data_IF_840005023153
#
_entry.id   IF_840005023153
#
_cell.length_a   1.000
_cell.length_b   1.000
_cell.length_c   1.000
_cell.angle_alpha   90.00
_cell.angle_beta   90.00
_cell.angle_gamma   90.00
#
_symmetry.space_group_name_H-M   'P 1'
#
loop_
_entity.id
_entity.type
_entity.pdbx_description
1 polymer ?
#
# COMPACT_ATOMS: atom_id res chain seq x y z
N UNK A 1 11.62 3.91 -46.85
CA UNK A 1 10.16 3.91 -47.16
C UNK A 1 8.82 2.99 -46.25
N UNK A 2 9.57 1.54 -46.58
CA UNK A 2 8.97 0.73 -45.71
C UNK A 2 9.98 0.59 -44.74
N UNK A 3 10.92 0.53 -43.92
CA UNK A 3 11.64 0.53 -42.64
C UNK A 3 11.52 1.61 -41.73
N UNK A 4 10.79 3.14 -42.70
CA UNK A 4 10.13 4.21 -42.04
C UNK A 4 8.72 3.93 -41.46
N UNK A 5 8.26 2.98 -42.43
CA UNK A 5 6.44 2.93 -42.30
C UNK A 5 6.38 1.76 -41.04
N UNK A 6 7.60 0.87 -41.05
CA UNK A 6 7.15 -0.18 -39.76
C UNK A 6 7.80 0.46 -38.27
N UNK A 7 8.74 1.64 -38.92
CA UNK A 7 8.90 2.41 -37.44
C UNK A 7 8.28 3.32 -37.08
N UNK A 8 6.90 4.36 -37.72
CA UNK A 8 5.89 5.07 -37.39
C UNK A 8 5.00 4.19 -37.05
N UNK A 9 4.70 2.81 -37.63
CA UNK A 9 3.89 1.77 -36.97
C UNK A 9 3.69 1.69 -35.64
N UNK A 10 5.33 0.93 -35.57
CA UNK A 10 5.60 0.74 -33.75
C UNK A 10 5.26 1.49 -33.37
N UNK A 11 6.21 3.20 -33.35
CA UNK A 11 5.97 3.78 -32.42
C UNK A 11 4.57 4.79 -32.33
N UNK A 12 3.59 4.73 -33.50
CA UNK A 12 2.28 4.48 -32.93
C UNK A 12 1.49 3.46 -32.39
N UNK A 13 2.02 2.46 -32.59
CA UNK A 13 1.26 1.72 -31.39
C UNK A 13 1.66 1.55 -30.54
N UNK A 14 2.43 1.46 -29.76
CA UNK A 14 3.47 1.80 -28.61
C UNK A 14 3.29 3.29 -28.00
N UNK A 15 2.94 4.57 -28.70
CA UNK A 15 2.23 5.53 -27.84
C UNK A 15 0.54 5.50 -27.41
N UNK A 16 -0.53 4.18 -28.52
CA UNK A 16 -1.44 3.82 -28.52
C UNK A 16 -1.31 2.82 -26.78
N UNK A 17 -1.24 2.26 -26.65
CA UNK A 17 -0.91 0.91 -25.80
C UNK A 17 -0.24 1.54 -24.29
N UNK A 18 0.44 2.50 -24.48
CA UNK A 18 1.28 3.02 -23.55
C UNK A 18 0.45 3.65 -22.47
N UNK A 19 -0.82 4.30 -22.16
CA UNK A 19 -1.71 4.65 -21.30
C UNK A 19 -2.30 3.23 -20.78
N UNK A 20 -2.48 2.15 -21.40
CA UNK A 20 -3.17 0.97 -20.75
C UNK A 20 -2.20 0.06 -20.23
N UNK A 21 -0.90 0.36 -20.76
CA UNK A 21 0.14 -0.23 -20.06
C UNK A 21 0.49 0.42 -18.54
N UNK A 22 0.41 1.49 -18.60
CA UNK A 22 0.36 2.62 -17.45
C UNK A 22 -0.78 2.41 -16.53
N UNK A 23 -2.15 2.40 -16.59
CA UNK A 23 -3.29 2.07 -15.81
C UNK A 23 -3.28 0.80 -15.34
N UNK A 24 -2.76 -0.22 -15.93
CA UNK A 24 -2.86 -1.96 -15.41
C UNK A 24 -1.50 -1.35 -14.64
N UNK A 25 -0.22 -1.20 -14.76
CA UNK A 25 0.55 -0.64 -13.68
C UNK A 25 0.32 -0.54 -12.49
N UNK A 26 -0.30 0.76 -12.25
CA UNK A 26 -0.73 1.90 -11.76
C UNK A 26 -2.01 0.82 -10.26
N UNK A 27 -3.02 0.03 -11.24
CA UNK A 27 -3.93 -0.49 -10.64
C UNK A 27 -3.26 -2.12 -10.01
N UNK A 28 -2.11 -2.60 -10.47
CA UNK A 28 -1.77 -4.02 -9.78
C UNK A 28 -0.68 -3.19 -9.00
N UNK A 29 0.10 -2.21 -8.60
CA UNK A 29 0.79 -1.46 -7.74
C UNK A 29 -0.10 -1.04 -6.59
N UNK A 30 -1.50 -0.54 -6.84
CA UNK A 30 -1.93 0.02 -5.66
C UNK A 30 -2.98 -1.42 -4.84
N UNK A 31 -3.40 -2.44 -5.67
CA UNK A 31 -3.87 -3.92 -5.42
C UNK A 31 -2.40 -4.56 -4.57
N UNK A 32 -1.35 -4.27 -5.37
CA UNK A 32 0.32 -5.30 -4.06
C UNK A 32 0.63 -4.46 -2.53
N UNK A 33 0.12 -2.84 -2.56
CA UNK A 33 -0.09 -1.92 -1.26
C UNK A 33 -0.96 -2.23 -0.50
N UNK A 34 -2.15 -2.20 -0.85
CA UNK A 34 -3.07 -2.76 -0.16
C UNK A 34 -3.23 -4.42 0.84
N UNK A 35 -2.61 -5.15 -0.08
CA UNK A 35 -2.68 -6.65 0.44
C UNK A 35 -1.51 -6.33 0.89
N UNK A 36 -0.33 -5.48 1.18
CA UNK A 36 0.62 -5.47 2.08
C UNK A 36 0.42 -5.19 3.46
N UNK A 37 -0.66 -4.03 3.36
CA UNK A 37 -1.54 -3.51 4.57
C UNK A 37 -2.45 -4.26 5.50
N UNK A 38 -3.01 -5.17 4.39
CA UNK A 38 -3.82 -6.27 5.29
C UNK A 38 -2.58 -7.36 6.07
N UNK A 39 -1.98 -7.55 5.04
CA UNK A 39 -0.41 -8.84 5.99
C UNK A 39 -0.25 -8.11 6.97
N UNK A 40 0.19 -6.79 6.96
CA UNK A 40 0.92 -6.41 8.18
C UNK A 40 0.50 -6.32 9.54
N UNK A 41 -1.36 -5.45 9.27
CA UNK A 41 -2.16 -5.37 10.03
C UNK A 41 -2.77 -7.45 10.58
N UNK A 42 -2.65 -8.21 9.66
CA UNK A 42 -2.83 -9.58 10.36
C UNK A 42 -1.66 -9.77 11.00
N UNK A 43 -0.32 -9.76 10.78
CA UNK A 43 0.70 -10.25 11.44
C UNK A 43 0.70 -9.72 12.57
N UNK A 44 0.96 -8.02 12.91
CA UNK A 44 0.47 -7.03 13.98
C UNK A 44 -0.37 -7.82 15.38
N UNK A 45 -1.70 -8.11 14.65
CA UNK A 45 -2.82 -8.27 15.59
C UNK A 45 -2.56 -9.72 16.18
N UNK A 46 -2.43 -10.71 15.35
CA UNK A 46 -2.11 -11.92 15.84
C UNK A 46 -0.51 -12.13 16.80
N UNK A 47 0.55 -11.43 16.50
CA UNK A 47 1.36 -11.42 17.24
C UNK A 47 1.18 -10.67 18.72
N UNK A 48 0.28 -9.66 18.49
CA UNK A 48 -0.22 -9.03 19.74
C UNK A 48 -1.21 -10.21 20.72
N UNK A 49 -1.70 -10.55 19.82
CA UNK A 49 -2.66 -12.04 20.02
C UNK A 49 -1.61 -12.93 21.12
N UNK A 50 -0.89 -13.37 20.64
CA UNK A 50 -0.23 -14.48 21.12
C UNK A 50 0.68 -13.84 21.99
N UNK A 51 1.13 -12.56 22.31
CA UNK A 51 2.02 -11.87 22.91
C UNK A 51 0.96 -11.48 24.63
N UNK A 52 -0.54 -11.67 24.45
CA UNK A 52 -1.06 -11.33 25.25
C UNK A 52 -1.77 -12.65 26.04
N UNK A 53 -1.94 -13.71 25.00
CA UNK A 53 -2.13 -15.23 25.76
C UNK A 53 -1.05 -15.46 26.62
N UNK A 54 0.19 -15.56 25.83
CA UNK A 54 1.34 -15.83 26.84
C UNK A 54 1.72 -14.83 28.16
N UNK A 55 1.51 -13.79 28.05
CA UNK A 55 1.51 -12.80 29.62
C UNK A 55 0.67 -13.02 30.60
N UNK A 56 -0.53 -13.66 30.12
CA UNK A 56 -1.74 -14.44 30.78
C UNK A 56 -1.01 -15.39 31.51
N UNK A 57 -0.77 -16.66 30.81
CA UNK A 57 -0.62 -18.12 31.14
C UNK A 57 0.86 -17.38 32.07
N UNK A 58 1.65 -16.94 31.73
CA UNK A 58 2.54 -16.45 32.83
C UNK A 58 2.47 -15.88 34.51
N UNK A 59 0.50 -15.55 34.33
CA UNK A 59 0.71 -14.29 35.85
C UNK A 59 0.63 -15.34 36.67
N UNK A 60 1.36 -16.07 37.93
CA UNK A 60 1.16 -16.42 38.91
C UNK A 60 1.16 -16.23 40.40
N UNK A 61 1.80 -14.85 40.27
CA UNK A 61 1.82 -13.64 41.79
C UNK A 61 1.35 -12.61 41.56
N UNK A 62 1.41 -11.47 42.46
CA UNK A 62 1.25 -10.37 42.45
C UNK A 62 2.17 -9.56 41.39
N UNK A 63 3.46 -9.98 41.67
CA UNK A 63 5.02 -9.99 41.05
C UNK A 63 4.35 -9.87 39.25
N UNK A 64 4.23 -11.22 38.84
CA UNK A 64 3.75 -11.21 37.50
C UNK A 64 2.11 -10.53 37.04
N UNK A 65 1.36 -10.43 37.97
CA UNK A 65 0.38 -9.47 38.26
C UNK A 65 1.04 -8.16 37.30
N UNK A 66 2.03 -7.53 37.99
CA UNK A 66 2.28 -6.14 37.83
C UNK A 66 3.14 -6.14 36.19
N UNK A 67 3.78 -6.92 35.95
CA UNK A 67 4.88 -7.32 34.27
C UNK A 67 3.87 -7.39 33.19
N UNK A 68 2.18 -8.35 33.56
CA UNK A 68 1.16 -7.86 33.24
C UNK A 68 0.71 -6.59 32.98
N UNK A 69 0.90 -6.14 34.01
CA UNK A 69 -0.32 -4.62 33.59
C UNK A 69 0.73 -3.59 32.90
N UNK A 70 2.31 -3.60 32.94
CA UNK A 70 3.16 -3.10 32.06
C UNK A 70 3.20 -3.20 30.50
N UNK A 71 2.61 -4.78 30.56
CA UNK A 71 2.88 -5.05 29.34
C UNK A 71 1.48 -4.79 28.56
N UNK A 72 0.33 -4.54 28.97
CA UNK A 72 -0.91 -4.18 28.39
C UNK A 72 -0.63 -2.58 27.50
N UNK A 73 -0.05 -1.79 28.82
CA UNK A 73 0.64 -0.30 28.31
C UNK A 73 1.18 -0.41 27.10
N UNK A 74 2.45 -1.34 26.97
CA UNK A 74 3.42 -0.99 25.43
C UNK A 74 2.56 -2.04 24.52
N UNK A 75 1.45 -2.48 24.73
CA UNK A 75 0.32 -3.47 23.99
C UNK A 75 -0.46 -2.14 23.21
N UNK A 76 -1.01 -1.58 23.90
CA UNK A 76 -1.56 0.00 23.69
C UNK A 76 -0.99 1.06 22.95
N UNK A 77 0.50 1.47 23.41
CA UNK A 77 1.26 1.66 22.29
C UNK A 77 1.92 1.82 21.25
N UNK A 78 2.02 0.35 21.09
CA UNK A 78 2.17 -0.39 19.82
C UNK A 78 1.17 -0.15 19.04
N UNK A 79 -0.17 -0.82 19.29
CA UNK A 79 -1.39 -0.56 18.44
C UNK A 79 -1.46 1.20 17.79
N UNK A 80 -1.50 1.97 18.89
CA UNK A 80 -1.57 3.50 18.63
C UNK A 80 -0.48 3.66 17.22
N UNK A 81 0.59 3.15 17.69
CA UNK A 81 1.74 3.55 16.83
C UNK A 81 1.62 2.78 15.41
N UNK A 82 0.64 1.33 15.25
CA UNK A 82 0.92 0.87 14.11
C UNK A 82 -0.60 1.35 13.42
N UNK A 83 -1.46 2.05 14.15
CA UNK A 83 -2.56 2.41 13.59
C UNK A 83 -2.47 3.91 12.67
N UNK A 84 -1.61 4.60 13.63
CA UNK A 84 -1.10 5.53 12.77
C UNK A 84 0.05 5.57 11.66
N UNK A 85 0.47 4.74 11.96
CA UNK A 85 1.85 4.24 10.37
C UNK A 85 0.88 3.92 9.46
N UNK A 86 0.04 2.80 9.75
CA UNK A 86 -1.49 2.46 8.87
C UNK A 86 -2.01 3.66 8.20
N UNK A 87 -2.44 4.53 8.51
CA UNK A 87 -3.14 5.83 8.31
C UNK A 87 -2.47 6.66 7.90
N UNK A 88 -1.10 6.72 7.98
CA UNK A 88 0.06 7.33 6.89
C UNK A 88 0.23 7.10 5.55
N UNK A 89 0.13 5.78 5.62
CA UNK A 89 0.36 4.91 4.32
C UNK A 89 -0.76 4.90 3.76
N UNK A 90 -1.96 4.59 4.33
CA UNK A 90 -2.92 4.98 3.65
C UNK A 90 -3.07 6.49 2.50
N UNK A 91 -3.01 7.60 3.33
CA UNK A 91 -2.65 8.64 3.10
C UNK A 91 -1.40 9.00 2.06
N UNK A 92 -0.54 8.18 1.88
CA UNK A 92 0.16 8.09 0.97
C UNK A 92 -0.01 7.36 -0.36
N UNK A 93 -0.84 6.32 -0.54
CA UNK A 93 -1.51 5.65 -1.13
C UNK A 93 -2.39 6.42 -2.00
N UNK A 94 -3.14 6.95 -1.07
CA UNK A 94 -4.36 7.65 -1.75
C UNK A 94 -3.84 8.77 -2.74
N UNK A 95 -2.53 9.79 -2.08
CA UNK A 95 -2.04 10.64 -2.80
C UNK A 95 -1.02 10.31 -4.12
N UNK A 96 -0.59 9.15 -3.47
CA UNK A 96 0.23 8.61 -5.27
C UNK A 96 -0.84 8.06 -6.24
N UNK A 97 -1.60 7.48 -5.90
CA UNK A 97 -2.99 7.18 -6.74
C UNK A 97 -3.75 8.67 -7.61
N UNK A 98 -3.76 9.57 -6.47
CA UNK A 98 -4.30 10.83 -7.33
C UNK A 98 -3.22 11.55 -8.03
N UNK A 99 -2.26 11.54 -7.98
CA UNK A 99 -0.92 12.11 -8.53
C UNK A 99 -1.05 11.18 -10.05
N UNK A 100 -0.73 10.17 -10.07
CA UNK A 100 -0.61 9.34 -11.19
C UNK A 100 -1.72 9.19 -11.72
N UNK A 101 -2.83 8.95 -11.16
CA UNK A 101 -4.40 9.22 -12.08
C UNK A 101 -4.47 10.76 -13.38
N UNK A 102 -4.14 11.81 -12.60
CA UNK A 102 -3.63 12.92 -12.66
C UNK A 102 -2.84 12.97 -13.77
N UNK A 103 -1.46 12.90 -14.02
CA UNK A 103 -0.58 12.99 -14.68
C UNK A 103 -0.90 11.70 -15.85
N UNK A 104 -1.64 10.72 -15.34
CA UNK A 104 -2.25 9.55 -16.81
C UNK A 104 -3.22 10.36 -17.66
N UNK A 105 -4.02 11.34 -16.80
CA UNK A 105 -5.68 12.20 -17.42
C UNK A 105 -4.50 13.62 -18.72
N UNK A 106 -3.37 14.58 -17.79
CA UNK A 106 -2.54 15.08 -18.15
C UNK A 106 -1.72 14.93 -19.58
N UNK A 107 -0.93 13.79 -19.56
CA UNK A 107 -0.07 12.91 -20.69
C UNK A 107 -1.55 12.55 -21.80
N UNK A 108 -2.41 11.93 -21.38
CA UNK A 108 -3.56 11.44 -22.15
C UNK A 108 -4.56 12.78 -23.36
N UNK A 109 -4.58 14.08 -22.13
CA UNK A 109 -5.06 15.03 -23.17
C UNK A 109 -4.34 15.97 -23.74
N UNK A 110 -3.02 15.34 -23.72
CA UNK A 110 -2.85 16.15 -24.70
C UNK A 110 -1.78 15.11 -26.24
N UNK A 111 -2.62 13.75 -26.39
CA UNK A 111 -3.23 13.06 -26.91
C UNK A 111 -4.10 13.26 -27.76
N UNK A 112 -5.20 13.14 -27.01
CA UNK A 112 -6.69 13.52 -27.38
C UNK A 112 -7.37 14.69 -27.63
N UNK A 113 -6.38 15.79 -27.78
CA UNK A 113 -6.52 16.94 -28.16
C UNK A 113 -6.57 16.88 -29.97
N UNK A 114 -7.84 17.15 -30.54
CA UNK A 114 -8.03 17.09 -31.84
C UNK A 114 -7.22 18.50 -32.78
N UNK A 115 -6.46 18.89 -33.47
CA UNK A 115 -6.45 19.99 -34.11
C UNK A 115 -7.52 20.22 -34.87
#
# INVERSE_FOLDING_TARGET
MYTDFFKSFSDQTEKTLEPYVKFNKLVTKNVEVLTELQLNAIRTYSEMGLTQMKAVGDVKDVTSLTVFNSQQLNVLSKLSQQMTNDSNKLQSIAQEFKDDVEQLTSENLKTVTPA
#
